data_IF_723209000924
#
_entry.id   IF_723209000924
#
_cell.length_a   1.000
_cell.length_b   1.000
_cell.length_c   1.000
_cell.angle_alpha   90.00
_cell.angle_beta   90.00
_cell.angle_gamma   90.00
#
_symmetry.space_group_name_H-M   'P 1'
#
loop_
_entity.id
_entity.type
_entity.pdbx_description
1 polymer ?
#
# COMPACT_ATOMS: atom_id res chain seq x y z
N UNK A 1 14.97 16.56 -7.80
CA UNK A 1 14.58 16.04 -5.74
C UNK A 1 14.29 14.65 -6.08
N UNK A 2 14.60 13.87 -5.38
CA UNK A 2 14.21 12.80 -5.09
C UNK A 2 13.58 12.86 -3.97
N UNK A 3 11.74 11.49 -4.45
CA UNK A 3 10.86 11.92 -3.61
C UNK A 3 11.43 10.73 -2.62
N UNK A 4 10.53 10.95 -1.65
CA UNK A 4 10.35 9.83 -0.33
C UNK A 4 9.24 8.52 -0.53
N UNK A 5 9.68 7.43 -0.60
CA UNK A 5 8.53 6.68 -0.85
C UNK A 5 8.66 5.60 0.15
N UNK A 6 7.91 5.45 1.12
CA UNK A 6 7.71 4.51 2.07
C UNK A 6 6.77 3.35 1.92
N UNK A 7 7.00 2.21 1.72
CA UNK A 7 6.63 0.64 0.94
C UNK A 7 6.48 0.19 2.58
N UNK A 8 5.19 -0.53 2.50
CA UNK A 8 4.87 -1.21 3.68
C UNK A 8 5.08 -2.44 3.37
N UNK A 9 5.26 -3.92 4.04
CA UNK A 9 5.48 -4.93 3.27
C UNK A 9 4.26 -6.21 4.32
N UNK A 10 3.42 -5.96 3.95
CA UNK A 10 2.27 -6.52 4.78
C UNK A 10 0.94 -5.49 5.34
N UNK A 11 -0.23 -6.37 5.12
CA UNK A 11 -1.56 -5.46 6.09
C UNK A 11 -2.16 -5.99 7.17
N UNK A 12 -0.36 -7.12 8.20
CA UNK A 12 -1.67 -7.09 9.41
C UNK A 12 -1.76 -6.97 10.18
N UNK A 13 -2.24 -7.86 11.54
CA UNK A 13 -2.46 -6.45 12.61
C UNK A 13 -2.02 -5.47 13.02
N UNK A 14 -0.30 -5.18 12.77
CA UNK A 14 0.31 -4.12 13.03
C UNK A 14 0.69 -3.45 11.73
N UNK A 15 0.82 -3.71 10.24
CA UNK A 15 0.70 -3.41 9.05
C UNK A 15 -0.59 -2.32 8.87
N UNK A 16 -1.80 -2.76 8.81
CA UNK A 16 -2.49 -1.86 8.57
C UNK A 16 -2.59 0.20 9.29
N UNK A 17 -2.65 -0.32 10.88
CA UNK A 17 -2.65 0.88 11.56
C UNK A 17 -0.79 1.35 11.45
N UNK A 18 -0.22 1.08 11.25
CA UNK A 18 1.33 1.80 10.70
C UNK A 18 0.87 2.43 8.94
N UNK A 19 0.43 1.96 8.26
CA UNK A 19 -0.19 2.20 6.86
C UNK A 19 -0.77 3.64 7.07
N UNK A 20 -1.92 3.44 7.97
CA UNK A 20 -2.52 4.79 7.99
C UNK A 20 -2.05 5.64 9.44
N UNK A 21 -1.31 5.49 10.30
CA UNK A 21 -0.27 6.66 10.95
C UNK A 21 0.64 7.26 9.77
N UNK A 22 1.49 6.64 9.03
CA UNK A 22 2.45 6.90 7.77
C UNK A 22 1.15 8.17 6.90
N UNK A 23 0.22 7.95 6.18
CA UNK A 23 -0.52 8.22 5.47
C UNK A 23 -1.11 9.73 6.68
N UNK A 24 -1.38 9.55 7.38
CA UNK A 24 -2.22 10.82 8.26
C UNK A 24 -0.98 11.65 8.28
N UNK A 25 0.63 11.72 8.87
CA UNK A 25 1.78 11.93 8.91
C UNK A 25 2.37 12.28 7.64
N UNK A 26 1.94 12.42 6.73
CA UNK A 26 2.64 12.08 5.92
C UNK A 26 3.63 13.58 4.85
N UNK A 27 2.78 14.36 5.57
CA UNK A 27 3.59 15.83 5.19
C UNK A 27 4.68 15.96 6.36
N UNK A 28 3.94 15.91 7.65
CA UNK A 28 5.36 16.21 8.83
C UNK A 28 6.56 15.28 8.80
N UNK A 29 6.01 14.41 8.34
CA UNK A 29 7.55 13.28 8.07
C UNK A 29 8.08 13.39 6.68
N UNK A 30 7.95 14.34 6.06
CA UNK A 30 8.09 14.74 4.48
C UNK A 30 8.29 13.42 3.57
N UNK A 31 7.33 12.64 3.69
CA UNK A 31 6.79 11.62 2.62
C UNK A 31 5.88 11.96 1.79
N UNK A 32 6.31 11.55 0.34
CA UNK A 32 5.59 12.26 -0.96
C UNK A 32 4.78 10.92 -1.39
N UNK A 33 5.34 9.69 -0.97
CA UNK A 33 4.16 8.56 -0.74
C UNK A 33 4.21 7.24 0.01
N UNK A 34 3.13 6.30 0.38
CA UNK A 34 2.86 5.62 0.98
C UNK A 34 2.81 4.69 0.09
N UNK A 35 3.34 2.97 0.13
CA UNK A 35 2.62 1.95 -0.83
C UNK A 35 2.26 0.97 0.10
N UNK A 36 1.56 -0.31 -0.02
CA UNK A 36 1.63 -1.15 0.69
C UNK A 36 1.47 -2.43 0.01
N UNK A 37 1.72 -3.65 0.36
CA UNK A 37 1.93 -4.49 -0.04
C UNK A 37 0.81 -5.58 0.24
N UNK A 38 -0.17 -6.09 -0.88
CA UNK A 38 -1.26 -7.27 0.12
C UNK A 38 -1.09 -8.60 -0.73
N UNK A 39 -0.97 -9.61 -0.35
CA UNK A 39 -0.63 -11.23 -1.09
C UNK A 39 -2.01 -11.51 -1.63
N UNK A 40 -2.83 -11.78 -1.08
CA UNK A 40 -4.24 -12.44 -1.06
C UNK A 40 -5.14 -11.36 -1.19
N UNK A 41 -6.04 -11.44 -1.93
CA UNK A 41 -7.00 -10.55 -1.94
C UNK A 41 -8.57 -11.50 -1.49
N UNK A 42 -9.00 -11.01 -0.21
CA UNK A 42 -9.67 -11.32 0.65
C UNK A 42 -10.93 -10.35 0.96
N UNK A 43 -12.29 -10.72 0.62
CA UNK A 43 -13.09 -10.07 0.80
C UNK A 43 -13.72 -9.60 2.18
N UNK A 44 -13.38 -10.12 2.64
CA UNK A 44 -13.55 -9.59 4.49
C UNK A 44 -12.45 -7.86 4.72
N UNK A 45 -11.54 -8.37 3.68
CA UNK A 45 -10.49 -6.99 4.07
C UNK A 45 -10.76 -5.89 3.54
N UNK A 46 -11.71 -6.10 2.21
CA UNK A 46 -12.05 -5.21 1.42
C UNK A 46 -12.51 -3.45 1.51
N UNK A 47 -12.90 -3.71 2.86
CA UNK A 47 -13.25 -1.93 3.12
C UNK A 47 -12.24 -1.52 4.18
N UNK A 48 -11.28 -2.80 4.76
CA UNK A 48 -10.13 -1.71 4.82
C UNK A 48 -9.09 -1.14 4.31
N UNK A 49 -8.89 -1.57 3.25
CA UNK A 49 -7.69 -1.83 1.95
C UNK A 49 -8.60 -0.70 1.40
N UNK A 50 -9.81 -0.51 0.94
CA UNK A 50 -10.22 0.22 0.26
C UNK A 50 -10.32 1.71 1.06
N UNK A 51 -10.40 1.67 2.46
CA UNK A 51 -10.57 3.11 3.20
C UNK A 51 -8.99 3.39 3.45
N UNK A 52 -7.77 2.67 3.03
CA UNK A 52 -6.51 3.02 3.45
C UNK A 52 -6.30 4.08 1.63
N UNK A 53 -7.06 3.65 0.56
CA UNK A 53 -6.55 3.73 -0.89
C UNK A 53 -7.28 5.29 -0.60
N UNK A 54 -8.40 5.07 -0.69
CA UNK A 54 -9.75 6.26 -0.79
C UNK A 54 -9.72 7.29 0.44
N UNK A 55 -8.96 6.94 1.59
CA UNK A 55 -9.75 8.25 2.42
C UNK A 55 -7.88 8.25 3.06
N UNK A 56 -6.85 7.28 2.75
CA UNK A 56 -5.78 7.94 3.46
C UNK A 56 -4.74 8.06 2.07
N UNK A 57 -4.55 7.47 1.14
CA UNK A 57 -3.82 7.73 0.09
C UNK A 57 -3.09 6.95 -0.01
N UNK A 58 -3.04 6.10 0.46
CA UNK A 58 -1.88 4.97 0.34
C UNK A 58 -2.15 4.30 -0.99
N UNK A 59 -1.09 3.29 -1.82
CA UNK A 59 -1.36 3.10 -3.00
C UNK A 59 -0.82 1.76 -2.77
N UNK A 60 -1.93 0.53 -3.40
CA UNK A 60 -1.91 -0.87 -3.46
C UNK A 60 -0.76 -1.33 -4.34
N UNK A 61 0.01 -2.30 -3.91
CA UNK A 61 0.71 -3.08 -4.49
C UNK A 61 0.65 -4.66 -4.34
N UNK A 62 1.10 -5.11 -5.34
CA UNK A 62 0.72 -7.06 -5.04
C UNK A 62 1.68 -7.45 -6.13
N UNK A 63 1.96 -8.76 -6.10
CA UNK A 63 2.73 -9.05 -7.63
C UNK A 63 1.32 -9.77 -8.71
N UNK A 64 2.37 -9.38 -9.78
CA UNK A 64 1.48 -9.53 -10.67
C UNK A 64 0.56 -10.53 -10.78
N UNK A 65 0.87 -11.85 -11.02
CA UNK A 65 0.14 -12.99 -10.60
C UNK A 65 -1.29 -12.93 -9.54
N UNK A 66 -1.35 -11.99 -9.02
CA UNK A 66 -2.31 -11.42 -7.77
C UNK A 66 -3.46 -10.26 -8.49
N UNK A 67 -3.15 -9.66 -9.64
CA UNK A 67 -4.00 -8.39 -9.70
C UNK A 67 -5.08 -9.06 -10.08
N UNK A 68 -5.31 -10.00 -10.82
CA UNK A 68 -6.39 -10.31 -11.52
C UNK A 68 -7.78 -10.19 -9.83
N UNK A 69 -7.13 -11.12 -9.18
CA UNK A 69 -7.68 -11.21 -7.97
C UNK A 69 -8.18 -10.10 -7.32
N UNK A 70 -7.99 -8.84 -7.09
CA UNK A 70 -7.77 -7.85 -6.86
C UNK A 70 -8.63 -7.26 -7.63
N UNK A 71 -8.76 -7.07 -8.67
CA UNK A 71 -9.35 -6.63 -9.83
C UNK A 71 -11.13 -6.86 -9.60
N UNK A 72 -10.88 -8.07 -9.25
CA UNK A 72 -12.40 -8.85 -9.19
C UNK A 72 -13.14 -8.17 -7.76
N UNK A 73 -12.56 -7.50 -7.25
CA UNK A 73 -12.87 -7.13 -5.88
C UNK A 73 -13.00 -5.55 -6.08
N UNK A 74 -12.73 -5.36 -7.25
CA UNK A 74 -12.95 -3.85 -7.45
C UNK A 74 -11.99 -3.21 -6.73
N UNK A 75 -10.13 -3.73 -6.40
CA UNK A 75 -9.55 -3.09 -5.95
C UNK A 75 -8.46 -3.10 -7.21
N UNK A 76 -7.77 -1.67 -7.88
CA UNK A 76 -6.79 -2.08 -8.63
C UNK A 76 -5.50 -1.43 -8.38
N UNK A 77 -4.65 -2.50 -8.13
CA UNK A 77 -3.17 -2.46 -7.99
C UNK A 77 -2.58 -1.24 -8.69
N UNK A 78 -1.74 -0.43 -8.13
CA UNK A 78 -0.91 0.61 -8.57
C UNK A 78 0.37 -0.36 -9.48
N UNK A 79 0.97 -0.72 -9.26
CA UNK A 79 1.86 -1.09 -8.95
C UNK A 79 2.20 -2.78 -8.44
N UNK A 80 3.21 -3.35 -9.52
CA UNK A 80 3.52 -5.06 -8.16
C UNK A 80 4.66 -4.66 -7.49
N UNK A 81 4.90 -5.63 -6.48
CA UNK A 81 5.41 -5.51 -5.38
C UNK A 81 6.96 -5.19 -5.81
N UNK A 82 7.46 -5.61 -6.96
CA UNK A 82 8.57 -5.64 -7.27
C UNK A 82 9.17 -4.21 -8.00
N UNK A 83 7.94 -3.84 -8.60
CA UNK A 83 8.22 -2.00 -8.78
C UNK A 83 8.01 -1.15 -7.59
N UNK A 84 7.40 -1.31 -6.62
CA UNK A 84 7.19 -0.97 -5.49
C UNK A 84 8.49 -0.63 -4.65
N UNK A 85 8.84 -1.78 -4.72
CA UNK A 85 9.99 -1.92 -3.60
C UNK A 85 11.57 -1.06 -4.52
N UNK A 86 11.27 -1.09 -5.93
CA UNK A 86 12.58 -0.35 -6.79
C UNK A 86 12.67 1.23 -6.52
N UNK A 87 11.24 1.71 -6.45
CA UNK A 87 10.51 3.05 -6.19
C UNK A 87 10.95 3.35 -4.58
N UNK A 88 10.93 2.23 -3.76
CA UNK A 88 10.94 2.91 -2.54
C UNK A 88 12.26 3.41 -1.83
N UNK A 89 12.24 4.27 -1.28
CA UNK A 89 13.08 5.13 -0.30
C UNK A 89 13.76 4.28 0.81
N UNK A 90 12.32 3.54 1.61
CA UNK A 90 12.13 3.08 2.69
C UNK A 90 11.19 1.79 2.55
N UNK A 91 12.27 0.62 2.71
CA UNK A 91 10.55 -0.94 2.67
C UNK A 91 11.00 -1.10 4.36
N UNK A 92 9.66 -0.99 4.76
CA UNK A 92 9.18 -1.77 6.29
C UNK A 92 8.68 -3.13 6.30
N UNK A 93 9.53 -3.89 6.65
CA UNK A 93 8.94 -5.13 6.88
C UNK A 93 8.50 -5.53 8.19
#
# INVERSE_FOLDING_TARGET
MSRKIVHVVGTGTIGEPLIGLLCDFKDELGIDEVTFHKNTPLTRDRSKVINLIKNRGARLTTHEEKFDGFIDLGLNPDFTTEEAIDRASVVID
#
